data_IF_458541012109
#
_entry.id   IF_458541012109
#
_cell.length_a   1.000
_cell.length_b   1.000
_cell.length_c   1.000
_cell.angle_alpha   90.00
_cell.angle_beta   90.00
_cell.angle_gamma   90.00
#
_symmetry.space_group_name_H-M   'P 1'
#
loop_
_entity.id
_entity.type
_entity.pdbx_description
1 polymer ?
#
# COMPACT_ATOMS: atom_id res chain seq x y z
N UNK A 1 16.03 0.36 21.77
CA UNK A 1 15.31 0.74 20.82
C UNK A 1 14.95 0.55 19.60
N UNK A 2 15.98 0.43 18.88
CA UNK A 2 16.57 -0.37 17.08
C UNK A 2 15.94 -1.49 17.10
N UNK A 3 15.66 -2.53 18.40
CA UNK A 3 14.91 -3.99 17.93
C UNK A 3 13.49 -3.73 17.57
N UNK A 4 12.88 -2.42 18.41
CA UNK A 4 11.69 -2.25 18.68
C UNK A 4 11.22 -1.44 17.73
N UNK A 5 11.94 -1.23 16.88
CA UNK A 5 12.05 -0.21 15.35
C UNK A 5 11.62 -1.71 14.34
N UNK A 6 12.05 -2.37 14.73
CA UNK A 6 11.75 -3.38 13.44
C UNK A 6 10.64 -4.44 13.56
N UNK A 7 10.18 -4.47 14.58
CA UNK A 7 8.72 -5.66 15.13
C UNK A 7 7.75 -4.85 15.13
N UNK A 8 7.73 -3.56 14.48
CA UNK A 8 6.61 -2.79 14.46
C UNK A 8 5.57 -3.59 12.87
N UNK A 9 4.04 -3.92 12.76
CA UNK A 9 3.67 -4.00 11.55
C UNK A 9 3.55 -2.92 10.39
N UNK A 10 3.56 -1.99 10.58
CA UNK A 10 3.65 -1.22 9.76
C UNK A 10 5.01 -1.05 8.79
N UNK A 11 6.10 -0.92 9.29
CA UNK A 11 7.58 -1.31 8.70
C UNK A 11 7.24 -2.31 7.44
N UNK A 12 7.21 -3.52 8.32
CA UNK A 12 7.13 -5.28 7.90
C UNK A 12 6.07 -4.67 6.60
N UNK A 13 5.18 -4.26 6.81
CA UNK A 13 4.00 -4.07 5.41
C UNK A 13 4.46 -2.87 4.60
N UNK A 14 4.95 -1.98 4.90
CA UNK A 14 6.10 -0.96 3.79
C UNK A 14 7.56 -1.82 3.10
N UNK A 15 7.81 -2.91 3.96
CA UNK A 15 9.14 -3.24 3.56
C UNK A 15 8.77 -4.26 2.35
N UNK A 16 7.34 -5.16 2.56
CA UNK A 16 6.87 -6.76 1.52
C UNK A 16 6.19 -5.66 0.36
N UNK A 17 5.85 -4.44 0.44
CA UNK A 17 4.95 -3.68 -0.72
C UNK A 17 5.94 -3.53 -1.25
N UNK A 18 7.29 -2.59 -0.87
CA UNK A 18 8.44 -2.10 -1.47
C UNK A 18 9.10 -3.19 -2.48
N UNK A 19 9.15 -4.62 -2.06
CA UNK A 19 9.68 -6.19 -2.34
C UNK A 19 8.88 -6.16 -3.30
N UNK A 20 7.50 -6.48 -3.35
CA UNK A 20 6.23 -6.85 -4.04
C UNK A 20 6.40 -5.37 -5.67
N UNK A 21 6.84 -4.43 -5.23
CA UNK A 21 6.48 -3.48 -6.38
C UNK A 21 8.13 -3.29 -7.01
N UNK A 22 9.08 -3.72 -6.27
CA UNK A 22 10.41 -3.62 -6.87
C UNK A 22 10.33 -4.98 -7.83
N UNK A 23 9.75 -6.39 -7.33
CA UNK A 23 9.80 -7.64 -8.44
C UNK A 23 8.68 -7.30 -9.62
N UNK A 24 7.59 -6.40 -9.23
CA UNK A 24 6.56 -6.20 -10.67
C UNK A 24 7.30 -5.55 -11.26
N UNK A 25 8.03 -4.24 -11.15
CA UNK A 25 8.90 -3.73 -11.96
C UNK A 25 9.97 -4.53 -12.88
N UNK A 26 10.25 -5.12 -12.01
CA UNK A 26 11.70 -6.10 -12.74
C UNK A 26 10.94 -6.92 -13.86
N UNK A 27 9.70 -7.48 -13.06
CA UNK A 27 9.40 -9.11 -14.10
C UNK A 27 8.53 -8.55 -14.83
N UNK A 28 8.35 -7.43 -15.21
CA UNK A 28 7.30 -6.83 -16.20
C UNK A 28 7.89 -5.70 -16.98
N UNK A 29 9.32 -5.43 -16.82
CA UNK A 29 9.61 -4.22 -17.34
C UNK A 29 9.26 -3.03 -16.94
N UNK A 30 8.22 -2.58 -16.73
CA UNK A 30 7.66 -1.75 -16.29
C UNK A 30 8.48 -0.71 -15.36
N UNK A 31 8.24 0.86 -15.65
CA UNK A 31 8.16 1.71 -14.72
C UNK A 31 6.41 2.41 -13.90
N UNK A 32 7.42 3.63 -12.54
CA UNK A 32 6.00 3.94 -12.05
C UNK A 32 5.38 4.54 -13.02
N UNK A 33 5.91 5.10 -14.30
CA UNK A 33 5.35 6.09 -14.91
C UNK A 33 4.03 5.63 -15.85
N UNK A 34 4.22 3.94 -16.02
CA UNK A 34 3.51 3.42 -16.68
C UNK A 34 1.82 3.59 -16.44
N UNK A 35 1.81 3.98 -14.92
CA UNK A 35 0.64 3.96 -14.38
C UNK A 35 0.34 5.47 -13.75
N UNK A 36 -1.23 5.40 -14.28
CA UNK A 36 -1.82 6.41 -13.72
C UNK A 36 -1.66 6.76 -12.11
N UNK A 37 -1.94 6.07 -11.15
CA UNK A 37 -1.86 5.58 -9.92
C UNK A 37 -1.48 3.79 -9.42
N UNK A 38 -0.75 4.75 -8.58
CA UNK A 38 -0.05 3.27 -7.77
C UNK A 38 -0.82 3.30 -6.20
N UNK A 39 -1.54 2.40 -5.85
CA UNK A 39 -1.67 2.36 -4.33
C UNK A 39 -1.52 0.97 -3.58
N UNK A 40 -1.04 1.33 -2.42
CA UNK A 40 -1.25 0.37 -1.23
C UNK A 40 -2.24 0.06 -0.31
N UNK A 41 -2.52 -1.15 -0.33
CA UNK A 41 -4.38 -1.43 0.59
C UNK A 41 -4.56 -0.52 2.06
N UNK A 42 -3.27 -0.20 3.08
CA UNK A 42 -3.91 0.25 3.99
C UNK A 42 -2.32 0.42 5.40
N UNK A 43 -1.46 0.58 4.66
CA UNK A 43 0.11 1.00 5.28
C UNK A 43 -0.29 2.71 6.38
N UNK A 44 -1.17 3.36 5.57
CA UNK A 44 -1.46 4.59 6.33
C UNK A 44 -0.54 5.58 6.24
N UNK A 45 -0.64 6.85 6.77
CA UNK A 45 0.60 7.70 5.79
C UNK A 45 2.08 7.59 6.41
N UNK A 46 1.91 7.41 7.85
CA UNK A 46 3.41 7.00 8.14
C UNK A 46 4.09 5.32 6.90
N UNK A 47 3.27 4.16 6.86
CA UNK A 47 3.66 3.48 6.21
C UNK A 47 3.91 4.14 4.87
N UNK A 48 3.15 4.61 3.91
CA UNK A 48 3.57 5.39 2.75
C UNK A 48 4.66 5.80 2.80
N UNK A 49 4.84 7.27 3.70
CA UNK A 49 6.09 7.65 4.07
C UNK A 49 7.53 7.07 3.90
N UNK A 50 7.53 5.83 4.90
CA UNK A 50 8.46 4.55 4.91
C UNK A 50 8.72 4.01 3.55
N UNK A 51 7.76 3.78 2.97
CA UNK A 51 7.97 3.00 1.41
C UNK A 51 8.15 4.03 0.64
N UNK A 52 7.90 5.32 0.72
CA UNK A 52 8.70 6.58 -0.71
C UNK A 52 9.88 6.67 0.20
N UNK A 53 10.42 6.43 1.04
CA UNK A 53 12.01 6.89 1.54
C UNK A 53 12.52 5.62 0.91
N UNK A 54 12.12 4.28 0.92
CA UNK A 54 12.71 3.08 0.28
C UNK A 54 12.97 3.03 -1.06
N UNK A 55 12.14 3.69 -1.95
CA UNK A 55 12.39 4.01 -3.31
C UNK A 55 13.36 4.98 -3.74
N UNK A 56 12.78 6.34 -2.54
CA UNK A 56 14.26 7.19 -3.14
C UNK A 56 15.70 6.63 -2.62
N UNK A 57 15.83 6.14 -1.93
CA UNK A 57 17.40 5.27 -1.43
C UNK A 57 17.77 4.75 -2.64
N UNK A 58 16.54 4.03 -3.76
CA UNK A 58 16.98 3.45 -4.68
C UNK A 58 16.89 4.26 -6.18
N UNK A 59 16.88 5.67 -5.73
CA UNK A 59 16.55 6.22 -6.48
C UNK A 59 15.45 6.42 -7.88
N UNK A 60 14.39 6.04 -6.98
CA UNK A 60 13.05 5.84 -7.98
C UNK A 60 12.09 6.87 -7.41
N UNK A 61 11.23 8.24 -7.89
CA UNK A 61 10.58 8.58 -6.81
C UNK A 61 9.52 8.51 -7.64
N UNK A 62 8.34 8.31 -6.88
CA UNK A 62 6.89 8.37 -7.22
C UNK A 62 6.44 9.53 -6.98
N UNK A 63 5.16 10.02 -7.99
CA UNK A 63 4.16 11.16 -8.35
C UNK A 63 3.11 10.71 -7.83
N UNK A 64 2.87 9.66 -8.01
CA UNK A 64 1.44 8.76 -8.10
C UNK A 64 1.58 7.42 -7.47
N UNK A 65 1.72 7.57 -6.35
CA UNK A 65 1.42 6.37 -4.70
C UNK A 65 0.67 7.00 -4.19
N UNK A 66 -0.59 6.14 -3.76
CA UNK A 66 -1.18 6.68 -2.95
C UNK A 66 -1.59 5.59 -1.78
N UNK A 67 -2.54 5.63 -1.06
CA UNK A 67 -2.79 4.67 0.11
C UNK A 67 -4.02 4.69 0.25
N UNK A 68 -4.30 3.53 0.51
CA UNK A 68 -6.17 3.06 0.48
C UNK A 68 -6.16 3.88 2.07
N UNK A 69 -5.44 3.29 3.05
CA UNK A 69 -5.80 3.86 4.28
C UNK A 69 -5.54 5.65 4.78
N UNK A 70 -5.15 5.97 3.33
CA UNK A 70 -4.97 7.57 3.51
C UNK A 70 -6.10 7.98 2.89
N UNK A 71 -6.02 7.25 1.73
CA UNK A 71 -7.61 7.24 0.91
C UNK A 71 -9.38 7.84 1.58
N UNK A 72 -9.22 6.53 2.66
CA UNK A 72 -10.63 6.59 2.58
C UNK A 72 -11.71 7.39 3.75
N UNK A 73 -10.47 8.24 4.08
CA UNK A 73 -10.92 9.68 5.54
C UNK A 73 -10.60 10.87 4.88
N UNK A 74 -10.87 11.47 5.53
CA UNK A 74 -10.36 13.42 5.03
C UNK A 74 -9.43 13.42 5.84
N UNK A 75 -8.12 13.30 6.20
CA UNK A 75 -7.13 14.15 6.92
C UNK A 75 -7.44 15.70 7.95
N UNK A 76 -7.98 16.30 6.95
CA UNK A 76 -8.09 17.92 6.95
C UNK A 76 -9.03 17.95 8.03
N UNK A 77 -10.42 17.50 8.17
CA UNK A 77 -11.57 17.31 8.73
C UNK A 77 -11.65 16.06 10.02
N UNK A 78 -11.18 15.28 9.50
CA UNK A 78 -11.47 14.27 10.50
C UNK A 78 -9.89 14.21 11.29
N UNK A 79 -10.52 13.33 12.87
CA UNK A 79 -9.35 13.00 13.30
C UNK A 79 -8.97 11.54 12.84
N UNK A 80 -7.98 11.12 12.21
CA UNK A 80 -7.78 9.81 11.90
C UNK A 80 -6.27 9.46 12.04
N UNK A 81 -5.65 10.03 12.61
CA UNK A 81 -3.83 9.80 12.88
C UNK A 81 -3.49 9.38 11.49
N UNK A 82 -2.86 8.28 11.67
CA UNK A 82 -2.54 7.66 10.13
C UNK A 82 -3.41 7.19 9.06
N UNK A 83 -4.40 7.52 9.55
CA UNK A 83 -6.27 6.57 8.36
C UNK A 83 -6.39 5.98 8.57
N UNK A 84 -6.81 4.75 8.00
CA UNK A 84 -8.10 3.75 8.11
C UNK A 84 -6.63 2.59 7.88
N UNK A 85 -7.20 1.46 8.28
CA UNK A 85 -6.85 0.00 8.50
C UNK A 85 -7.97 -1.07 8.90
N UNK A 86 -7.38 -1.81 8.32
CA UNK A 86 -8.53 -3.41 9.05
C UNK A 86 -8.78 -3.80 7.68
N UNK A 87 -9.30 -5.28 7.40
CA UNK A 87 -9.94 -6.26 6.44
C UNK A 87 -10.07 -5.86 4.99
N UNK A 88 -11.31 -4.34 5.39
CA UNK A 88 -12.24 -4.24 4.87
C UNK A 88 -11.61 -2.66 3.63
N UNK A 89 -10.58 -1.98 4.32
CA UNK A 89 -10.05 -0.76 4.15
C UNK A 89 -9.77 -1.08 2.56
N UNK A 90 -8.87 -1.72 2.13
CA UNK A 90 -8.34 -1.83 0.54
C UNK A 90 -9.25 -2.03 -0.41
N UNK A 91 -10.82 -3.16 -0.40
CA UNK A 91 -11.71 -2.94 -0.56
C UNK A 91 -12.61 -2.32 -0.54
N UNK A 92 -13.20 -1.84 0.30
CA UNK A 92 -13.78 -0.54 0.27
C UNK A 92 -13.29 0.52 -0.83
N UNK A 93 -11.91 1.00 -0.97
CA UNK A 93 -11.35 1.88 -1.54
C UNK A 93 -10.89 1.57 -2.74
N UNK A 94 -11.30 0.11 -3.20
CA UNK A 94 -10.91 0.07 -4.45
C UNK A 94 -11.99 0.05 -5.31
N UNK A 95 -13.01 -0.83 -4.64
CA UNK A 95 -14.68 -0.85 -5.68
C UNK A 95 -14.87 0.13 -5.53
N UNK A 96 -15.14 1.35 -4.07
CA UNK A 96 -15.51 2.30 -4.13
C UNK A 96 -15.63 3.65 -4.85
N UNK A 97 -14.16 3.91 -4.81
CA UNK A 97 -13.62 5.06 -5.58
C UNK A 97 -12.68 4.61 -6.55
N UNK A 98 -11.70 3.79 -6.50
CA UNK A 98 -10.62 3.65 -7.39
C UNK A 98 -11.59 2.87 -8.83
N UNK A 99 -12.01 2.22 -8.95
CA UNK A 99 -12.46 0.84 -10.26
C UNK A 99 -13.70 1.87 -10.51
N UNK A 100 -14.53 3.29 -9.66
CA UNK A 100 -15.35 3.89 -10.28
C UNK A 100 -14.38 5.04 -10.70
N UNK A 101 -13.99 5.64 -10.42
CA UNK A 101 -12.93 6.42 -11.39
C UNK A 101 -12.31 6.09 -12.68
N UNK A 102 -11.98 4.62 -12.56
CA UNK A 102 -11.66 4.33 -13.28
C UNK A 102 -12.97 4.34 -14.78
N UNK A 103 -13.74 3.42 -14.28
CA UNK A 103 -15.12 3.90 -15.28
C UNK A 103 -15.38 5.15 -16.01
N UNK A 104 -15.19 6.31 -14.99
CA UNK A 104 -15.38 8.14 -15.00
C UNK A 104 -14.10 8.62 -16.11
N UNK A 105 -13.21 7.18 -16.37
CA UNK A 105 -11.79 8.20 -17.26
C UNK A 105 -10.80 8.54 -16.57
N UNK A 106 -10.60 9.02 -15.16
CA UNK A 106 -10.11 9.54 -14.15
C UNK A 106 -8.42 8.61 -14.55
N UNK A 107 -8.72 7.44 -14.48
CA UNK A 107 -7.33 6.58 -14.38
C UNK A 107 -7.31 5.47 -15.62
N UNK A 108 -6.23 5.31 -16.40
CA UNK A 108 -6.75 3.82 -17.33
C UNK A 108 -6.11 2.89 -16.65
N UNK A 109 -4.72 3.10 -15.57
CA UNK A 109 -3.62 1.98 -15.54
C UNK A 109 -4.14 2.22 -13.97
N UNK A 110 -4.06 0.82 -13.17
CA UNK A 110 -3.96 1.12 -11.39
C UNK A 110 -2.86 -0.06 -11.83
N UNK A 111 -2.12 -0.07 -10.36
CA UNK A 111 -1.65 -0.93 -9.93
C UNK A 111 -1.97 -1.25 -8.59
N UNK A 112 -2.76 -1.97 -7.98
CA UNK A 112 -3.00 -2.03 -6.88
C UNK A 112 -2.30 -3.10 -6.01
N UNK A 113 -1.50 -3.01 -5.06
CA UNK A 113 -1.07 -3.77 -4.28
C UNK A 113 -1.23 -3.97 -2.94
N UNK A 114 -2.23 -4.78 -2.44
CA UNK A 114 -3.18 -5.25 -1.40
C UNK A 114 -1.49 -5.65 -0.15
N UNK A 115 -1.91 -4.65 0.76
CA UNK A 115 -1.14 -5.09 1.76
C UNK A 115 -1.89 -5.82 3.05
N UNK A 116 -1.47 -6.70 3.79
CA UNK A 116 -2.17 -7.72 4.97
C UNK A 116 -1.02 -7.93 5.77
N UNK A 117 -1.81 -7.98 6.97
CA UNK A 117 -0.95 -8.60 8.29
C UNK A 117 -1.49 -8.95 9.13
N UNK A 118 -1.67 -10.40 9.80
CA UNK A 118 -2.69 -11.30 10.44
C UNK A 118 -2.43 -10.72 11.60
N UNK A 119 -2.80 -10.05 12.77
CA UNK A 119 -2.16 -9.78 13.81
C UNK A 119 -3.45 -10.79 14.76
N UNK A 120 -2.84 -12.05 15.09
CA UNK A 120 -3.57 -12.79 16.10
C UNK A 120 -2.80 -12.69 17.10
N UNK A 121 -4.10 -12.67 18.41
CA UNK A 121 -3.18 -12.34 20.49
C UNK A 121 -3.03 -14.05 20.46
N UNK A 122 -3.45 -14.61 19.75
CA UNK A 122 -2.34 -15.90 20.00
C UNK A 122 -1.25 -16.74 19.52
N UNK A 123 -0.82 -15.94 18.68
CA UNK A 123 0.63 -16.11 17.91
C UNK A 123 1.47 -15.01 18.66
N UNK A 124 0.61 -13.67 18.71
CA UNK A 124 1.51 -12.80 19.49
C UNK A 124 1.65 -13.49 21.01
N UNK A 125 1.34 -14.45 21.85
CA UNK A 125 1.08 -14.40 22.99
C UNK A 125 2.46 -15.40 23.32
N UNK A 126 2.38 -16.40 22.07
CA UNK A 126 3.28 -17.08 21.37
C UNK A 126 4.86 -17.00 21.08
N UNK A 127 5.26 -15.60 21.41
CA UNK A 127 6.32 -14.86 20.60
C UNK A 127 6.20 -15.08 19.45
N UNK A 128 5.70 -15.37 18.43
CA UNK A 128 5.45 -15.79 17.06
C UNK A 128 5.47 -14.52 16.28
N UNK A 129 6.26 -14.71 15.01
CA UNK A 129 6.23 -12.89 13.97
C UNK A 129 4.82 -12.92 13.52
N UNK A 130 4.25 -11.71 13.51
CA UNK A 130 2.88 -11.41 12.47
C UNK A 130 3.65 -11.87 11.22
N UNK A 131 2.54 -12.43 10.43
CA UNK A 131 2.39 -12.75 9.12
C UNK A 131 2.04 -11.95 8.47
N UNK A 132 2.88 -11.41 7.28
CA UNK A 132 2.59 -9.90 6.52
C UNK A 132 2.47 -10.61 4.88
N UNK A 133 1.78 -10.10 4.52
CA UNK A 133 1.63 -9.90 3.07
C UNK A 133 1.28 -8.90 2.24
N UNK A 134 1.77 -8.78 0.97
CA UNK A 134 1.43 -8.01 0.24
C UNK A 134 1.64 -8.43 -1.60
N UNK A 135 0.05 -8.70 -2.37
CA UNK A 135 0.04 -8.65 -3.54
C UNK A 135 0.18 -7.56 -4.34
N UNK A 136 0.65 -7.38 -5.85
CA UNK A 136 0.34 -6.72 -7.12
C UNK A 136 -0.56 -6.89 -8.21
N UNK A 137 -1.64 -6.13 -8.26
CA UNK A 137 -2.26 -6.49 -9.46
C UNK A 137 -2.46 -5.35 -10.07
N UNK A 138 -1.89 -5.48 -11.72
CA UNK A 138 -2.20 -4.58 -12.63
C UNK A 138 -3.44 -4.76 -13.23
N UNK A 139 -4.67 -3.24 -13.23
CA UNK A 139 -5.39 -3.07 -13.48
C UNK A 139 -5.78 -2.00 -14.51
N UNK A 140 -6.06 -2.20 -15.55
CA UNK A 140 -6.60 -1.40 -16.93
C UNK A 140 -7.99 -0.95 -17.55
N UNK A 141 -7.99 -0.52 -18.12
CA UNK A 141 -9.36 -0.46 -18.98
C UNK A 141 -9.06 -0.48 -20.52
N UNK A 142 -7.82 -0.77 -20.92
CA UNK A 142 -7.45 -0.62 -22.36
C UNK A 142 -8.00 -2.71 -22.92
N UNK A 143 -8.33 -2.12 -23.68
CA UNK A 143 -8.61 -3.65 -24.47
C UNK A 143 -7.74 -4.14 -25.67
#
# INVERSE_FOLDING_TARGET
LHQLIHSFPTRRSSDLAYDTIQAHFRDTGRRPSDYDLIVTGDLGSLGKEILLDLFHRDGIEFKNLEDCGVLIYDAQTQDVHCGGSGCGCSAAVLTGFLLNGMKQGRWRRLLFCGTGALLSPTSTLQGESIPSICHAVAISTEQ
#
